data_IF_251362276472
#
_entry.id   IF_251362276472
#
_cell.length_a   1.000
_cell.length_b   1.000
_cell.length_c   1.000
_cell.angle_alpha   90.00
_cell.angle_beta   90.00
_cell.angle_gamma   90.00
#
_symmetry.space_group_name_H-M   'P 1'
#
loop_
_entity.id
_entity.type
_entity.pdbx_description
1 polymer ?
#
# COMPACT_ATOMS: atom_id res chain seq x y z
N UNK A 1 -18.14 24.66 18.51
CA UNK A 1 -17.74 25.61 18.28
C UNK A 1 -18.02 26.54 16.70
N UNK A 2 -18.40 27.69 16.72
CA UNK A 2 -18.78 28.34 15.57
C UNK A 2 -17.77 29.52 15.09
N UNK A 3 -17.40 29.13 14.52
CA UNK A 3 -16.35 29.86 13.23
C UNK A 3 -16.62 30.46 12.06
N UNK A 4 -16.24 31.56 11.72
CA UNK A 4 -16.90 32.16 10.39
C UNK A 4 -15.85 31.93 9.31
N UNK A 5 -16.40 32.47 8.18
CA UNK A 5 -14.94 32.21 6.80
C UNK A 5 -13.64 33.38 7.35
N UNK A 6 -13.67 34.43 8.11
CA UNK A 6 -13.30 35.43 8.47
C UNK A 6 -11.87 35.20 9.32
N UNK A 7 -12.52 34.20 10.60
CA UNK A 7 -11.35 33.40 11.65
C UNK A 7 -10.69 32.29 11.09
N UNK A 8 -11.57 31.57 10.07
CA UNK A 8 -10.39 30.62 9.17
C UNK A 8 -9.94 30.70 8.41
N UNK A 9 -9.63 32.30 7.81
CA UNK A 9 -8.80 32.40 6.96
C UNK A 9 -7.86 33.45 7.59
N UNK A 10 -8.41 34.40 8.68
CA UNK A 10 -7.37 35.29 9.70
C UNK A 10 -6.49 34.16 10.34
N UNK A 11 -6.94 32.72 11.06
CA UNK A 11 -6.24 31.72 11.74
C UNK A 11 -4.91 30.76 10.48
N UNK A 12 -4.83 31.70 9.29
CA UNK A 12 -4.92 30.66 8.55
C UNK A 12 -4.93 28.74 8.28
N UNK A 13 -5.68 28.47 8.74
CA UNK A 13 -5.97 26.64 9.02
C UNK A 13 -5.91 25.56 8.43
N UNK A 14 -6.20 25.89 6.84
CA UNK A 14 -5.95 24.83 5.93
C UNK A 14 -5.92 25.52 4.82
N UNK A 15 -5.58 27.43 4.40
CA UNK A 15 -5.21 27.63 3.59
C UNK A 15 -3.89 29.29 3.96
N UNK A 16 -3.01 29.56 3.49
CA UNK A 16 -2.17 30.77 3.69
C UNK A 16 -2.59 30.96 2.83
N UNK A 17 -2.99 32.90 3.37
CA UNK A 17 -3.21 33.80 2.13
C UNK A 17 -2.12 34.53 1.29
N UNK A 18 -1.09 34.02 1.92
CA UNK A 18 0.41 34.31 0.87
C UNK A 18 1.09 34.21 0.04
N UNK A 19 0.46 32.65 -0.24
CA UNK A 19 1.18 31.46 -1.04
C UNK A 19 0.28 30.69 -1.84
N UNK A 20 0.71 30.88 -3.11
CA UNK A 20 -0.59 30.10 -4.07
C UNK A 20 -0.42 28.60 -3.83
N UNK A 21 0.60 28.12 -3.25
CA UNK A 21 0.87 26.36 -3.20
C UNK A 21 -0.21 25.91 -2.15
N UNK A 22 -0.89 24.95 -1.76
CA UNK A 22 -1.67 24.37 -0.87
C UNK A 22 -1.01 23.88 -0.12
N UNK A 23 -0.68 24.23 1.11
CA UNK A 23 -0.12 23.15 2.55
C UNK A 23 1.24 23.33 3.01
N UNK A 24 2.06 24.50 2.62
CA UNK A 24 2.85 24.75 3.11
C UNK A 24 2.34 26.13 4.54
N UNK A 25 3.21 26.21 5.71
CA UNK A 25 2.79 27.32 6.87
C UNK A 25 0.99 27.39 6.93
N UNK A 26 0.43 26.52 7.08
CA UNK A 26 -0.86 26.44 7.95
C UNK A 26 -1.13 25.76 8.92
N UNK A 27 -1.73 26.31 10.01
CA UNK A 27 -2.07 25.36 11.65
C UNK A 27 -2.31 24.08 10.98
N UNK A 28 -2.69 23.79 10.26
CA UNK A 28 -3.29 22.04 9.74
C UNK A 28 -2.07 21.39 9.28
N UNK A 29 -1.05 22.30 8.52
CA UNK A 29 0.40 21.51 8.13
C UNK A 29 1.13 21.32 9.07
N UNK A 30 1.49 22.28 9.99
CA UNK A 30 1.49 22.46 11.40
C UNK A 30 1.12 20.96 12.25
N UNK A 31 0.15 20.92 12.47
CA UNK A 31 -0.15 19.63 13.11
C UNK A 31 -0.50 18.47 12.63
N UNK A 32 -0.31 18.23 11.32
CA UNK A 32 -0.87 17.10 10.49
C UNK A 32 0.53 16.55 10.52
N UNK A 33 0.48 15.41 11.52
CA UNK A 33 1.52 13.92 11.29
C UNK A 33 0.67 12.58 11.38
N UNK A 34 -0.39 12.91 10.86
CA UNK A 34 -0.89 11.30 10.93
C UNK A 34 -0.73 10.60 10.06
N UNK A 35 -0.85 9.45 10.36
CA UNK A 35 -0.23 8.01 9.43
C UNK A 35 -0.97 7.62 8.52
N UNK A 36 -2.50 7.55 8.64
CA UNK A 36 -3.95 7.56 7.93
C UNK A 36 -4.36 8.10 7.14
N UNK A 37 -4.95 7.87 5.52
CA UNK A 37 -6.09 9.13 5.39
C UNK A 37 -7.39 9.39 6.09
N UNK A 38 -7.69 8.28 6.78
CA UNK A 38 -8.82 8.55 7.87
C UNK A 38 -8.60 9.91 8.93
N UNK A 39 -6.98 9.39 9.92
CA UNK A 39 -6.71 10.56 10.32
C UNK A 39 -6.21 11.67 10.52
N UNK A 40 -5.59 11.97 8.82
CA UNK A 40 -5.73 13.19 8.05
C UNK A 40 -7.29 13.98 7.91
N UNK A 41 -8.25 13.44 7.57
CA UNK A 41 -9.75 13.90 7.28
C UNK A 41 -10.26 14.01 9.09
N UNK A 42 -9.86 13.17 10.01
CA UNK A 42 -10.12 13.54 11.34
C UNK A 42 -9.71 15.33 11.59
N UNK A 43 -8.60 15.01 11.51
CA UNK A 43 -7.51 16.37 12.09
C UNK A 43 -8.19 17.27 11.18
N UNK A 44 -8.42 17.35 9.82
CA UNK A 44 -8.82 18.46 9.22
C UNK A 44 -10.45 18.54 9.68
N UNK A 45 -11.09 17.83 10.12
CA UNK A 45 -12.06 18.59 11.05
C UNK A 45 -12.69 18.89 12.37
N UNK A 46 -11.62 18.47 12.99
CA UNK A 46 -11.46 18.78 14.22
C UNK A 46 -10.27 20.18 14.25
N UNK A 47 -9.86 20.79 13.50
CA UNK A 47 -9.47 22.08 12.99
C UNK A 47 -10.45 23.15 13.14
N UNK A 48 -11.50 22.56 11.94
CA UNK A 48 -12.13 23.16 11.30
C UNK A 48 -13.78 22.97 12.66
N UNK A 49 -13.54 22.13 13.36
CA UNK A 49 -14.92 22.41 14.50
C UNK A 49 -14.38 21.78 15.79
N UNK A 50 -13.77 22.51 16.29
CA UNK A 50 -12.99 22.59 18.06
C UNK A 50 -14.49 22.08 19.07
N UNK A 51 -13.86 21.07 19.43
CA UNK A 51 -15.10 20.53 20.46
C UNK A 51 -15.36 21.44 21.53
N UNK A 52 -16.58 21.70 22.28
CA UNK A 52 -17.05 22.40 23.37
C UNK A 52 -17.26 21.40 24.61
N UNK A 53 -17.31 20.15 24.55
CA UNK A 53 -17.08 19.32 25.82
C UNK A 53 -16.85 19.43 26.61
N UNK A 54 -16.51 19.43 27.52
CA UNK A 54 -15.44 19.88 28.41
C UNK A 54 -15.04 18.35 29.22
N UNK A 55 -15.88 17.67 29.09
CA UNK A 55 -15.88 16.36 29.29
C UNK A 55 -15.01 15.45 28.19
N UNK A 56 -15.55 15.94 27.12
CA UNK A 56 -14.57 15.29 26.15
C UNK A 56 -13.16 15.58 25.66
N UNK A 57 -12.71 16.87 26.04
CA UNK A 57 -11.88 17.63 25.76
C UNK A 57 -10.79 17.12 26.66
N UNK A 58 -11.34 17.00 27.95
CA UNK A 58 -10.35 16.51 29.29
C UNK A 58 -10.02 14.61 28.84
N UNK A 59 -10.92 14.15 28.15
CA UNK A 59 -10.59 12.57 27.63
C UNK A 59 -9.63 12.66 26.52
N UNK A 60 -9.58 13.84 25.93
CA UNK A 60 -8.73 13.65 24.76
C UNK A 60 -7.23 14.35 25.44
N UNK A 61 -6.93 15.35 26.10
CA UNK A 61 -5.87 15.43 27.05
C UNK A 61 -5.41 14.38 27.78
N UNK A 62 -6.20 13.33 28.64
CA UNK A 62 -5.54 12.36 29.18
C UNK A 62 -5.24 11.37 27.97
N UNK A 63 -5.48 10.88 27.10
CA UNK A 63 -5.24 10.13 26.14
C UNK A 63 -3.82 10.57 25.39
N UNK A 64 -3.65 12.21 25.18
CA UNK A 64 -2.47 12.66 25.08
C UNK A 64 -1.32 12.58 25.80
N UNK A 65 -1.70 12.62 27.32
CA UNK A 65 -0.87 13.00 28.39
C UNK A 65 -0.35 11.43 28.38
N UNK A 66 -1.02 10.25 28.36
CA UNK A 66 -0.48 8.80 28.55
C UNK A 66 -0.12 8.52 26.90
N UNK A 67 0.40 8.95 26.21
CA UNK A 67 0.87 8.80 25.07
C UNK A 67 2.06 9.48 24.97
N UNK A 68 2.34 10.84 25.74
CA UNK A 68 3.40 11.18 26.09
C UNK A 68 4.24 10.54 26.78
N UNK A 69 3.48 10.21 28.15
CA UNK A 69 4.25 9.72 29.04
C UNK A 69 5.03 8.33 28.87
N UNK A 70 4.67 7.30 27.87
CA UNK A 70 5.09 6.59 27.37
C UNK A 70 5.48 6.47 26.13
N UNK A 71 6.59 7.25 25.50
CA UNK A 71 7.46 6.95 24.18
C UNK A 71 7.36 5.56 23.30
N UNK A 72 7.81 4.83 24.07
CA UNK A 72 7.60 3.26 23.73
C UNK A 72 6.19 2.88 23.40
N UNK A 73 5.50 3.20 23.63
CA UNK A 73 3.92 3.04 23.26
C UNK A 73 3.36 3.97 22.46
N UNK A 74 3.78 5.12 22.04
CA UNK A 74 3.56 6.12 20.93
C UNK A 74 4.68 5.51 19.77
N UNK A 75 5.71 5.25 19.46
CA UNK A 75 6.23 4.65 18.96
C UNK A 75 5.57 3.26 18.33
N UNK A 76 5.48 2.67 18.87
CA UNK A 76 4.76 1.17 18.40
C UNK A 76 3.64 1.72 17.70
N UNK A 77 2.52 1.96 18.58
CA UNK A 77 1.73 2.74 17.24
C UNK A 77 1.58 3.56 16.38
N UNK A 78 2.24 4.41 16.14
CA UNK A 78 3.17 5.19 15.01
C UNK A 78 3.58 4.39 13.66
N UNK A 79 4.28 3.54 14.39
CA UNK A 79 4.66 2.72 13.24
C UNK A 79 3.43 1.57 12.53
N UNK A 80 2.86 0.79 13.80
CA UNK A 80 1.60 0.15 13.24
C UNK A 80 0.71 0.60 12.66
N UNK A 81 0.45 2.52 12.94
CA UNK A 81 -0.23 3.15 12.19
C UNK A 81 -0.10 3.03 10.77
N UNK A 82 0.83 3.13 10.59
CA UNK A 82 1.37 3.04 8.71
C UNK A 82 1.46 1.88 8.09
N UNK A 83 0.72 1.00 8.69
CA UNK A 83 0.06 0.20 7.72
C UNK A 83 -1.17 0.03 7.48
N UNK A 84 -1.58 0.85 7.41
CA UNK A 84 -3.09 1.57 7.20
C UNK A 84 -3.06 2.10 6.16
N UNK A 85 -1.88 3.18 5.53
CA UNK A 85 -1.08 3.93 4.84
C UNK A 85 -1.70 3.64 2.95
N UNK A 86 -1.97 4.45 2.80
CA UNK A 86 -3.09 4.04 1.11
C UNK A 86 -3.98 2.82 1.28
N UNK A 87 -4.62 2.43 2.32
CA UNK A 87 -6.06 1.99 2.56
C UNK A 87 -7.17 2.85 2.71
N UNK A 88 -7.80 3.24 1.21
CA UNK A 88 -8.58 4.27 2.45
C UNK A 88 -10.22 3.66 2.66
N UNK A 89 -10.71 3.54 3.93
CA UNK A 89 -11.72 2.77 4.48
C UNK A 89 -13.22 3.54 3.71
N UNK A 90 -13.32 4.91 4.44
CA UNK A 90 -14.13 5.74 3.23
C UNK A 90 -14.59 5.32 1.72
N UNK A 91 -13.75 5.10 1.04
CA UNK A 91 -13.92 4.33 -0.41
C UNK A 91 -14.35 3.26 -0.26
N UNK A 92 -14.34 2.26 0.63
CA UNK A 92 -14.33 1.34 0.85
C UNK A 92 -15.60 1.21 1.27
N UNK A 93 -16.41 1.92 2.32
CA UNK A 93 -17.53 2.16 2.53
C UNK A 93 -18.43 2.42 2.23
N UNK A 94 -17.95 3.46 1.07
CA UNK A 94 -18.63 4.37 0.23
C UNK A 94 -18.75 2.78 -1.36
N UNK A 95 -18.31 2.29 -1.62
CA UNK A 95 -18.26 0.93 -2.70
C UNK A 95 -19.28 0.03 -2.07
N UNK A 96 -19.16 -0.51 -0.61
CA UNK A 96 -20.13 -1.30 -0.18
C UNK A 96 -21.61 -0.74 0.99
N UNK A 97 -21.75 0.64 0.60
CA UNK A 97 -23.03 1.31 0.62
C UNK A 97 -23.66 1.49 -0.28
N UNK A 98 -23.10 1.59 -1.36
CA UNK A 98 -24.12 1.54 -2.89
C UNK A 98 -24.20 0.36 -3.02
N UNK A 99 -25.85 -0.23 -3.07
CA UNK A 99 -26.37 -1.07 -3.64
C UNK A 99 -26.55 -1.33 -5.01
N UNK A 100 -25.05 -1.09 -5.69
CA UNK A 100 -25.04 -1.77 -6.88
C UNK A 100 -24.51 -3.20 -6.89
N UNK A 101 -24.98 -3.92 -6.94
CA UNK A 101 -25.41 -5.24 -7.55
C UNK A 101 -23.73 -5.84 -7.94
N UNK A 102 -23.03 -6.28 -6.78
CA UNK A 102 -21.10 -6.58 -7.11
C UNK A 102 -21.53 -7.15 -8.14
N UNK A 103 -20.71 -7.40 -9.08
CA UNK A 103 -20.99 -8.41 -10.48
C UNK A 103 -20.92 -9.95 -10.81
N UNK A 104 -22.21 -9.77 -9.75
CA UNK A 104 -23.01 -11.28 -9.98
C UNK A 104 -23.46 -10.81 -11.21
N UNK A 105 -22.69 -10.72 -12.86
CA UNK A 105 -22.86 -11.62 -13.84
C UNK A 105 -24.54 -11.93 -13.81
N UNK A 106 -25.60 -11.12 -13.37
CA UNK A 106 -26.53 -11.88 -14.26
C UNK A 106 -26.33 -12.67 -15.33
N UNK A 107 -25.95 -13.79 -15.24
CA UNK A 107 -26.36 -14.96 -16.31
C UNK A 107 -27.87 -15.36 -16.47
N UNK A 108 -28.81 -14.69 -16.62
CA UNK A 108 -30.14 -13.96 -16.85
C UNK A 108 -30.57 -13.97 -18.05
N UNK A 109 -29.67 -15.05 -19.05
CA UNK A 109 -29.94 -15.57 -20.26
C UNK A 109 -30.30 -14.31 -21.76
N UNK A 110 -28.65 -14.15 -21.59
CA UNK A 110 -28.29 -13.15 -23.08
C UNK A 110 -27.45 -13.49 -23.40
N UNK A 111 -27.00 -14.69 -24.14
CA UNK A 111 -26.06 -14.46 -24.99
C UNK A 111 -24.73 -14.42 -25.03
N UNK A 112 -23.99 -15.46 -25.23
CA UNK A 112 -22.74 -15.34 -24.91
C UNK A 112 -22.50 -14.87 -26.48
N UNK A 113 -21.59 -13.43 -26.48
CA UNK A 113 -21.01 -12.85 -27.43
C UNK A 113 -19.78 -12.36 -27.18
N UNK A 114 -18.57 -13.16 -27.00
CA UNK A 114 -17.24 -12.59 -27.43
C UNK A 114 -16.73 -11.11 -26.72
N UNK A 115 -15.79 -11.14 -25.92
CA UNK A 115 -15.04 -10.33 -25.11
C UNK A 115 -15.85 -9.26 -23.74
N UNK A 116 -15.35 -9.62 -22.54
CA UNK A 116 -15.53 -8.61 -21.76
C UNK A 116 -14.88 -7.61 -21.93
N UNK A 117 -15.66 -6.66 -21.51
CA UNK A 117 -15.21 -5.06 -22.02
C UNK A 117 -14.16 -4.97 -20.97
N UNK A 118 -13.39 -4.23 -21.89
CA UNK A 118 -11.37 -3.93 -21.15
C UNK A 118 -11.85 -3.06 -19.79
N UNK A 119 -13.40 -2.58 -19.83
CA UNK A 119 -13.82 -1.14 -19.08
C UNK A 119 -14.47 -2.54 -18.03
N UNK A 120 -15.30 -3.28 -18.32
CA UNK A 120 -15.56 -4.61 -16.97
C UNK A 120 -14.39 -5.26 -16.06
N UNK A 121 -13.55 -5.45 -17.00
CA UNK A 121 -12.31 -6.37 -16.35
C UNK A 121 -11.52 -5.17 -15.57
N UNK A 122 -11.15 -3.82 -16.10
CA UNK A 122 -10.80 -3.05 -14.75
C UNK A 122 -11.28 -2.73 -13.83
N UNK A 123 -12.80 -2.57 -14.19
CA UNK A 123 -13.65 -2.33 -12.44
C UNK A 123 -13.64 -3.92 -12.01
N UNK A 124 -13.62 -5.02 -12.34
CA UNK A 124 -13.40 -6.13 -11.53
C UNK A 124 -12.44 -6.39 -10.44
N UNK A 125 -10.65 -5.62 -11.65
CA UNK A 125 -9.63 -5.95 -11.24
C UNK A 125 -9.85 -4.59 -9.69
N UNK A 126 -10.38 -3.72 -9.86
CA UNK A 126 -10.49 -2.13 -9.03
C UNK A 126 -11.30 -2.74 -7.99
N UNK A 127 -12.45 -3.53 -7.82
CA UNK A 127 -13.04 -4.15 -6.89
C UNK A 127 -12.31 -5.47 -6.06
N UNK A 128 -11.88 -6.33 -6.71
CA UNK A 128 -10.70 -7.38 -5.93
C UNK A 128 -9.58 -6.31 -5.17
N UNK A 129 -9.43 -5.36 -5.80
CA UNK A 129 -8.01 -4.76 -5.38
C UNK A 129 -8.88 -4.35 -3.63
N UNK A 130 -9.90 -3.44 -3.74
CA UNK A 130 -10.70 -2.95 -2.67
C UNK A 130 -10.95 -4.19 -1.56
N UNK A 131 -11.18 -5.33 -2.36
CA UNK A 131 -11.94 -5.99 -1.01
C UNK A 131 -10.24 -6.52 -0.02
N UNK A 132 -9.43 -6.63 -0.79
CA UNK A 132 -7.86 -7.25 -0.66
C UNK A 132 -7.61 -6.33 -0.17
N UNK A 133 -7.24 -4.80 0.20
CA UNK A 133 -7.34 -3.73 0.99
C UNK A 133 -8.43 -3.76 2.43
N UNK A 134 -9.75 -4.09 2.16
CA UNK A 134 -10.72 -4.35 3.28
C UNK A 134 -9.95 -5.81 4.23
N UNK A 135 -9.41 -6.72 3.38
CA UNK A 135 -9.01 -7.69 4.35
C UNK A 135 -7.45 -7.42 5.41
N UNK A 136 -6.79 -6.51 4.83
CA UNK A 136 -5.37 -6.16 5.15
C UNK A 136 -6.16 -5.36 6.05
N UNK A 137 -7.17 -4.36 5.76
CA UNK A 137 -7.56 -3.66 7.02
C UNK A 137 -7.85 -3.98 8.36
N UNK A 138 -8.66 -5.22 8.32
CA UNK A 138 -9.34 -5.96 9.23
C UNK A 138 -8.54 -6.61 10.17
N UNK A 139 -7.28 -6.86 9.13
CA UNK A 139 -5.90 -7.96 9.87
C UNK A 139 -5.47 -7.27 10.66
N UNK A 140 -4.65 -5.98 10.16
CA UNK A 140 -3.81 -4.41 10.96
C UNK A 140 -4.94 -4.09 12.65
N UNK A 141 -6.53 -4.05 12.51
CA UNK A 141 -7.18 -3.39 13.41
C UNK A 141 -7.29 -4.57 14.38
N UNK A 142 -6.64 -6.05 14.19
CA UNK A 142 -6.66 -6.90 15.16
C UNK A 142 -5.51 -7.17 15.72
N UNK A 143 -4.34 -6.71 14.83
CA UNK A 143 -3.10 -6.64 15.43
C UNK A 143 -3.15 -5.58 16.24
N UNK A 144 -3.19 -3.93 16.00
CA UNK A 144 -3.67 -3.23 16.74
C UNK A 144 -4.48 -3.23 18.11
N UNK A 145 -5.27 -3.66 18.08
CA UNK A 145 -6.26 -4.38 19.03
C UNK A 145 -5.20 -5.20 20.60
N UNK A 146 -4.61 -5.82 19.84
CA UNK A 146 -3.28 -6.93 20.48
C UNK A 146 -2.63 -5.75 21.42
N UNK A 147 -2.18 -4.87 20.54
CA UNK A 147 -0.94 -3.73 20.64
C UNK A 147 -1.34 -3.16 21.89
N UNK A 148 -2.83 -2.84 21.69
CA UNK A 148 -3.65 -1.77 22.61
C UNK A 148 -3.22 -2.79 24.06
N UNK A 149 -3.86 -3.83 23.81
CA UNK A 149 -3.79 -4.79 24.93
C UNK A 149 -2.58 -4.72 25.66
N UNK A 150 -1.47 -5.16 24.99
CA UNK A 150 -0.07 -5.58 25.36
C UNK A 150 0.45 -4.20 26.27
N UNK A 151 0.03 -2.93 25.68
CA UNK A 151 0.59 -1.55 26.32
C UNK A 151 -0.64 -1.35 27.36
N UNK A 152 -1.15 -1.85 28.24
CA UNK A 152 -1.88 -2.06 29.28
C UNK A 152 -2.46 -0.17 29.91
N UNK A 153 -2.93 0.39 28.87
CA UNK A 153 -3.12 1.38 28.99
C UNK A 153 -4.46 1.65 29.65
N UNK A 154 -4.66 2.58 30.57
CA UNK A 154 -5.71 2.54 31.33
C UNK A 154 -6.59 3.81 31.36
N UNK A 155 -6.32 4.69 30.00
CA UNK A 155 -7.12 6.16 29.52
C UNK A 155 -8.39 5.20 29.18
N UNK A 156 -9.69 5.83 29.24
CA UNK A 156 -10.88 5.51 28.92
C UNK A 156 -11.54 5.92 27.51
N UNK A 157 -10.73 6.51 27.20
CA UNK A 157 -10.15 6.76 25.54
C UNK A 157 -9.71 5.44 25.21
N UNK A 158 -8.66 5.31 25.02
CA UNK A 158 -7.55 4.39 24.51
C UNK A 158 -8.39 2.89 24.79
N UNK A 159 -8.82 2.53 25.84
CA UNK A 159 -9.71 1.49 26.05
C UNK A 159 -11.07 1.77 25.38
N UNK A 160 -11.68 2.17 24.81
CA UNK A 160 -13.17 2.28 24.27
C UNK A 160 -12.57 2.05 23.17
N UNK A 161 -10.82 3.00 22.33
CA UNK A 161 -11.19 2.18 21.14
C UNK A 161 -10.64 0.44 20.99
N UNK A 162 -10.04 0.39 21.94
CA UNK A 162 -9.41 -1.09 22.21
C UNK A 162 -11.39 -1.73 21.98
N UNK A 163 -11.86 -1.79 22.67
CA UNK A 163 -13.27 -2.54 23.03
C UNK A 163 -13.63 -2.25 21.67
N UNK A 164 -13.56 -1.87 20.65
CA UNK A 164 -14.14 -1.43 19.40
C UNK A 164 -13.15 -2.00 18.53
N UNK A 165 -11.95 -2.58 18.37
CA UNK A 165 -11.37 -3.20 17.77
C UNK A 165 -10.96 -4.55 18.48
N UNK A 166 -12.10 -5.43 18.74
CA UNK A 166 -11.84 -6.77 19.39
C UNK A 166 -12.10 -7.74 17.90
N UNK A 167 -11.74 -8.57 18.47
CA UNK A 167 -11.77 -10.18 17.08
C UNK A 167 -13.12 -10.42 16.79
N UNK A 168 -14.27 -10.08 17.73
CA UNK A 168 -15.23 -10.20 17.84
C UNK A 168 -15.97 -9.88 16.99
N UNK A 169 -16.04 -8.50 16.72
CA UNK A 169 -15.96 -7.85 15.78
C UNK A 169 -15.78 -7.31 14.32
N UNK A 170 -14.48 -8.16 13.99
CA UNK A 170 -13.51 -8.46 12.83
C UNK A 170 -13.20 -9.81 12.18
N UNK A 171 -13.86 -10.93 13.31
CA UNK A 171 -13.41 -12.24 12.90
C UNK A 171 -14.65 -12.92 11.81
N UNK A 172 -15.72 -12.52 12.20
CA UNK A 172 -16.75 -12.83 10.68
C UNK A 172 -16.68 -12.47 9.72
N UNK A 173 -16.08 -11.41 9.66
CA UNK A 173 -15.96 -10.47 7.82
C UNK A 173 -14.55 -10.91 7.57
N UNK A 174 -13.50 -11.14 8.28
CA UNK A 174 -12.07 -11.86 7.96
C UNK A 174 -12.41 -13.98 7.37
N UNK A 175 -13.49 -14.12 8.38
CA UNK A 175 -14.01 -15.74 8.06
C UNK A 175 -14.74 -16.05 6.79
N UNK A 176 -15.59 -14.99 6.36
CA UNK A 176 -16.13 -14.49 4.47
C UNK A 176 -15.06 -14.51 3.74
N UNK A 177 -14.48 -14.03 3.87
CA UNK A 177 -12.76 -13.24 2.98
C UNK A 177 -12.01 -14.64 3.20
N UNK A 178 -11.65 -15.44 4.32
CA UNK A 178 -10.62 -16.13 4.36
C UNK A 178 -11.22 -17.68 3.67
N UNK A 179 -12.56 -17.54 3.25
CA UNK A 179 -13.93 -18.43 2.19
C UNK A 179 -13.06 -18.67 1.27
N UNK A 180 -12.97 -17.12 0.67
CA UNK A 180 -12.86 -17.21 -0.94
C UNK A 180 -11.24 -16.67 -1.38
N UNK A 181 -10.77 -16.10 -0.55
CA UNK A 181 -9.66 -15.79 -0.42
C UNK A 181 -8.00 -16.20 -0.38
N UNK A 182 -7.30 -16.59 -0.85
CA UNK A 182 -6.08 -17.05 -0.32
C UNK A 182 -5.32 -16.51 1.24
N UNK A 183 -4.83 -17.30 1.97
CA UNK A 183 -4.12 -16.72 3.08
C UNK A 183 -3.25 -15.72 2.80
N UNK A 184 -2.49 -15.74 1.93
CA UNK A 184 -1.03 -14.75 1.44
C UNK A 184 -1.62 -13.51 0.72
N UNK A 185 -2.91 -13.56 0.05
CA UNK A 185 -3.57 -12.46 -0.44
C UNK A 185 -3.15 -11.29 0.12
N UNK A 186 -2.45 -10.09 -0.23
CA UNK A 186 -2.37 -9.27 0.64
C UNK A 186 -2.78 -7.84 -0.47
N UNK A 187 -2.92 -6.94 -0.23
CA UNK A 187 -2.63 -5.55 -0.50
C UNK A 187 -1.48 -5.06 -0.72
N UNK A 188 -1.62 -4.71 -2.31
CA UNK A 188 0.05 -3.97 -2.46
C UNK A 188 -0.95 -2.47 -3.18
N UNK A 189 0.31 -1.85 -3.19
CA UNK A 189 0.53 -0.78 -4.05
C UNK A 189 1.71 -0.37 -4.94
N UNK A 190 2.72 -1.32 -5.22
CA UNK A 190 3.44 -1.18 -6.40
C UNK A 190 2.78 -1.71 -7.18
N UNK A 191 2.58 -0.92 -8.66
CA UNK A 191 2.09 -1.83 -9.73
C UNK A 191 2.58 -2.90 -10.30
N UNK A 192 3.86 -3.34 -10.11
CA UNK A 192 4.05 -4.85 -10.36
C UNK A 192 3.56 -5.67 -9.63
N UNK A 193 3.46 -5.55 -8.09
CA UNK A 193 2.69 -6.41 -7.46
C UNK A 193 1.19 -6.65 -7.23
N UNK A 194 0.59 -5.20 -7.63
CA UNK A 194 -1.02 -5.32 -7.49
C UNK A 194 -1.33 -6.52 -8.66
N UNK A 195 -0.62 -6.41 -9.95
CA UNK A 195 -1.16 -7.77 -10.72
C UNK A 195 -0.85 -9.34 -10.33
N UNK A 196 0.27 -9.44 -9.69
CA UNK A 196 0.70 -10.56 -8.86
C UNK A 196 -0.97 -10.75 -7.78
N UNK A 197 -1.16 -9.90 -7.25
CA UNK A 197 -1.71 -9.62 -5.78
C UNK A 197 -2.97 -10.33 -6.39
N UNK A 198 -3.39 -9.28 -7.44
CA UNK A 198 -4.87 -9.99 -8.28
C UNK A 198 -4.81 -11.64 -8.59
N UNK A 199 -4.18 -11.92 -9.50
CA UNK A 199 -4.45 -13.27 -10.30
C UNK A 199 -3.89 -14.13 -9.02
N UNK A 200 -3.35 -14.11 -8.03
CA UNK A 200 -3.36 -15.11 -6.59
C UNK A 200 -4.84 -15.18 -6.09
N UNK A 201 -5.19 -13.93 -5.44
CA UNK A 201 -6.24 -13.73 -4.74
C UNK A 201 -7.39 -14.42 -4.21
N UNK A 202 -7.66 -14.92 -5.28
CA UNK A 202 -9.15 -16.04 -4.84
C UNK A 202 -8.33 -17.50 -4.60
N UNK A 203 -8.77 -17.96 -3.73
CA UNK A 203 -8.29 -19.85 -4.28
C UNK A 203 -9.34 -20.26 -5.19
N UNK A 204 -8.45 -21.44 -5.10
CA UNK A 204 -8.75 -22.26 -6.23
C UNK A 204 -10.15 -23.18 -5.52
N UNK A 205 -11.14 -23.04 -5.90
CA UNK A 205 -12.37 -23.63 -6.22
C UNK A 205 -12.00 -24.68 -6.51
N UNK A 206 -12.92 -25.94 -6.50
CA UNK A 206 -12.75 -27.55 -7.19
C UNK A 206 -12.33 -27.37 -8.57
N UNK A 207 -13.06 -26.73 -9.54
CA UNK A 207 -12.86 -26.02 -10.85
C UNK A 207 -11.81 -25.20 -11.10
N UNK A 208 -10.84 -26.18 -11.62
CA UNK A 208 -9.24 -26.02 -12.34
C UNK A 208 -9.09 -25.04 -12.99
N UNK A 209 -10.24 -24.17 -13.76
CA UNK A 209 -9.81 -23.51 -14.58
C UNK A 209 -8.96 -21.89 -14.20
N UNK A 210 -9.05 -21.24 -13.18
CA UNK A 210 -8.09 -20.54 -12.10
C UNK A 210 -6.78 -20.77 -12.23
N UNK A 211 -6.06 -22.57 -11.67
CA UNK A 211 -5.19 -23.06 -12.05
C UNK A 211 -4.38 -23.43 -13.08
N UNK A 212 -5.43 -23.87 -14.20
CA UNK A 212 -4.44 -23.86 -15.64
C UNK A 212 -4.18 -22.22 -15.87
N UNK A 213 -5.43 -21.21 -15.72
CA UNK A 213 -4.89 -19.94 -16.18
C UNK A 213 -3.20 -19.29 -15.52
N UNK A 214 -3.12 -19.81 -13.45
CA UNK A 214 -1.90 -19.58 -13.48
C UNK A 214 -1.00 -20.57 -14.11
N UNK A 215 -1.18 -21.56 -14.17
CA UNK A 215 -0.16 -22.71 -14.63
C UNK A 215 0.73 -22.07 -16.01
N UNK A 216 -0.12 -21.64 -17.26
CA UNK A 216 -0.26 -20.52 -17.96
C UNK A 216 1.02 -19.73 -17.59
N UNK A 217 0.56 -18.67 -16.53
CA UNK A 217 1.11 -17.64 -16.78
C UNK A 217 2.17 -17.98 -15.71
N UNK A 218 2.69 -18.77 -14.91
CA UNK A 218 3.97 -18.98 -14.86
C UNK A 218 4.70 -19.54 -16.01
N UNK A 219 4.33 -20.51 -16.77
CA UNK A 219 5.52 -21.11 -17.73
C UNK A 219 5.42 -20.10 -18.69
N UNK A 220 4.76 -19.19 -19.13
CA UNK A 220 5.10 -17.55 -19.53
C UNK A 220 6.16 -16.42 -19.12
N UNK A 221 5.71 -16.81 -18.07
CA UNK A 221 7.07 -15.95 -16.88
C UNK A 221 8.63 -16.53 -17.06
N UNK A 222 8.45 -17.90 -16.79
CA UNK A 222 10.09 -18.76 -17.34
C UNK A 222 10.39 -18.97 -18.36
N UNK A 223 9.52 -18.54 -19.25
CA UNK A 223 10.00 -18.50 -20.81
C UNK A 223 11.01 -17.25 -21.08
N UNK A 224 9.85 -16.42 -20.48
CA UNK A 224 10.25 -15.16 -20.99
C UNK A 224 11.46 -14.81 -20.23
N UNK A 225 11.99 -15.20 -18.80
CA UNK A 225 13.30 -14.42 -18.03
C UNK A 225 14.29 -15.67 -18.38
N UNK A 226 13.95 -16.99 -19.08
CA UNK A 226 15.05 -17.57 -19.44
C UNK A 226 15.48 -17.09 -21.06
N UNK A 227 14.46 -16.73 -21.70
CA UNK A 227 15.09 -15.29 -22.75
C UNK A 227 15.81 -13.98 -22.34
N UNK A 228 15.62 -13.75 -21.58
CA UNK A 228 16.25 -12.80 -20.76
C UNK A 228 17.78 -13.02 -20.66
N UNK A 229 17.81 -14.29 -19.54
CA UNK A 229 19.07 -14.66 -19.22
C UNK A 229 20.03 -15.31 -20.29
N UNK A 230 19.48 -16.05 -21.43
CA UNK A 230 20.04 -15.99 -23.05
C UNK A 230 20.48 -14.90 -23.60
N UNK A 231 19.75 -13.84 -23.68
CA UNK A 231 20.05 -12.85 -24.24
C UNK A 231 21.29 -11.71 -22.97
N UNK A 232 21.48 -11.86 -22.33
CA UNK A 232 22.50 -11.26 -21.06
C UNK A 232 23.47 -12.16 -21.50
N UNK A 233 23.43 -13.20 -21.65
CA UNK A 233 24.61 -14.16 -21.80
C UNK A 233 25.24 -13.91 -23.03
N UNK A 234 24.47 -13.41 -23.97
CA UNK A 234 24.89 -13.40 -25.46
C UNK A 234 25.52 -11.77 -25.46
N UNK A 235 25.05 -10.99 -25.06
CA UNK A 235 25.20 -9.62 -24.08
C UNK A 235 27.38 -9.76 -23.48
N UNK A 236 27.44 -10.43 -22.72
CA UNK A 236 28.54 -10.63 -21.83
C UNK A 236 29.39 -11.27 -23.09
N UNK A 237 28.82 -12.28 -23.94
CA UNK A 237 30.27 -13.45 -24.35
C UNK A 237 30.11 -12.08 -25.70
N UNK A 238 29.58 -11.26 -26.65
CA UNK A 238 30.11 -10.21 -27.32
C UNK A 238 30.80 -9.07 -26.62
N UNK A 239 30.81 -8.93 -25.57
CA UNK A 239 31.65 -7.91 -24.94
C UNK A 239 33.15 -8.30 -24.27
N UNK A 240 33.44 -10.00 -24.41
CA UNK A 240 34.23 -10.29 -23.78
C UNK A 240 35.44 -10.00 -25.31
N UNK A 241 34.05 -10.88 -26.55
CA UNK A 241 34.54 -10.65 -27.88
C UNK A 241 35.38 -9.13 -28.61
N UNK A 242 34.82 -8.37 -27.85
CA UNK A 242 35.21 -7.29 -28.26
C UNK A 242 36.03 -7.25 -27.68
N UNK A 243 36.65 -7.02 -26.18
CA UNK A 243 37.89 -7.12 -25.46
C UNK A 243 39.22 -7.89 -25.83
N UNK A 244 38.82 -8.94 -26.37
CA UNK A 244 39.61 -10.41 -27.09
C UNK A 244 40.15 -9.37 -28.56
N UNK A 245 39.23 -9.08 -29.28
CA UNK A 245 39.72 -8.59 -30.46
C UNK A 245 40.29 -7.17 -30.32
N UNK A 246 39.77 -6.32 -29.31
CA UNK A 246 40.55 -5.06 -29.42
C UNK A 246 41.79 -5.15 -28.60
N UNK A 247 42.10 -6.12 -27.52
CA UNK A 247 43.51 -6.94 -27.51
C UNK A 247 44.16 -7.19 -28.43
N UNK A 248 43.69 -7.83 -29.17
CA UNK A 248 44.57 -8.56 -30.50
C UNK A 248 45.02 -7.47 -31.31
N UNK A 249 44.24 -6.80 -31.78
CA UNK A 249 44.36 -5.60 -32.76
C UNK A 249 45.59 -4.64 -31.60
N UNK A 250 45.42 -4.24 -30.73
CA UNK A 250 46.50 -3.56 -30.07
C UNK A 250 47.68 -4.43 -29.93
N UNK A 251 47.92 -5.95 -29.72
CA UNK A 251 48.83 -6.51 -29.81
C UNK A 251 49.68 -6.27 -31.27
N UNK A 252 48.71 -6.20 -32.05
CA UNK A 252 49.76 -6.01 -33.41
C UNK A 252 50.24 -4.94 -34.02
N UNK A 253 49.58 -3.94 -33.12
CA UNK A 253 50.34 -2.68 -33.58
C UNK A 253 51.22 -1.74 -32.60
N UNK A 254 51.63 -2.68 -32.01
CA UNK A 254 53.54 -2.22 -31.47
C UNK A 254 53.39 -1.44 -30.30
N UNK A 255 52.44 -1.11 -29.86
CA UNK A 255 52.07 0.08 -28.68
C UNK A 255 51.96 -0.66 -27.12
N UNK A 256 52.79 -2.00 -26.81
CA UNK A 256 52.70 -2.76 -25.58
C UNK A 256 53.57 -2.44 -25.12
N UNK A 257 53.96 -1.49 -24.01
CA UNK A 257 54.57 -1.07 -22.57
C UNK A 257 53.69 -0.88 -21.79
N UNK A 258 52.54 0.66 -21.66
CA UNK A 258 52.34 1.26 -20.54
C UNK A 258 50.61 0.84 -19.99
N UNK A 259 50.10 0.69 -21.08
CA UNK A 259 48.51 0.87 -21.09
C UNK A 259 47.84 -0.61 -20.02
N UNK A 260 48.19 -1.88 -20.44
CA UNK A 260 47.93 -2.94 -20.31
C UNK A 260 47.35 -3.22 -18.96
N UNK A 261 48.44 -2.36 -18.32
CA UNK A 261 48.26 -2.87 -16.75
C UNK A 261 47.10 -2.04 -15.39
N UNK A 262 46.94 -1.11 -16.78
CA UNK A 262 45.90 -0.30 -15.65
C UNK A 262 44.68 -0.11 -15.72
N UNK A 263 43.68 -1.01 -17.40
CA UNK A 263 42.71 -1.46 -17.15
C UNK A 263 42.17 -2.55 -16.71
N UNK A 264 42.90 -3.68 -16.40
CA UNK A 264 42.51 -4.79 -15.91
C UNK A 264 42.15 -4.79 -14.74
N UNK A 265 42.19 -3.96 -13.62
CA UNK A 265 42.41 -3.93 -12.41
C UNK A 265 41.25 -3.03 -12.20
N UNK A 266 40.38 -1.85 -12.64
CA UNK A 266 39.49 -0.98 -12.58
C UNK A 266 38.45 -1.46 -13.15
N UNK A 267 38.23 -2.38 -13.84
CA UNK A 267 36.73 -3.07 -14.60
C UNK A 267 36.30 -4.02 -13.32
N UNK A 268 36.85 -4.53 -12.87
CA UNK A 268 36.13 -5.66 -12.09
C UNK A 268 35.98 -5.02 -10.76
N UNK A 269 36.02 -3.72 -10.39
CA UNK A 269 35.63 -3.35 -8.90
C UNK A 269 34.18 -2.74 -9.37
N UNK A 270 33.93 -2.18 -9.86
CA UNK A 270 32.91 -1.88 -10.44
C UNK A 270 31.53 -2.42 -11.19
N UNK A 271 31.78 -3.47 -10.50
CA UNK A 271 30.31 -4.91 -11.29
C UNK A 271 29.95 -5.94 -10.12
N UNK A 272 30.58 -5.78 -8.07
CA UNK A 272 29.52 -6.73 -7.73
C UNK A 272 29.01 -5.71 -7.03
#
# INVERSE_FOLDING_TARGET
>A
MRMDKAAIQALELLRNGRQAQPGDNTLFALANNTRTPEGRRLLTRSVLQPMTNEEEINLHHDAVETLCGDEDVFRKLRDWLKEFDGIDLESISGWVSEDQPIGIVSSSGRHMSAAVGAHELSQAEGDLSRVLGLKSYLKNVQALHQLLRAADVTDHLLASVASKTGADKTGPTLGLLAAVLQEDAAYSRSAAEIGHARMWAIRALPNDAIDLARAEHRRTREEAEAYFALKLALFQGKFEMFWLVFFLVLSSSGLFASAALVISVTSWQHFC
#
